data_IF_267987460746
#
_entry.id   IF_267987460746
#
_cell.length_a   1.000
_cell.length_b   1.000
_cell.length_c   1.000
_cell.angle_alpha   90.00
_cell.angle_beta   90.00
_cell.angle_gamma   90.00
#
_symmetry.space_group_name_H-M   'P 1'
#
loop_
_entity.id
_entity.type
_entity.pdbx_description
1 polymer ?
#
# COMPACT_ATOMS: atom_id res chain seq x y z
N UNK A 1 -18.02 -9.20 -9.95
CA UNK A 1 -17.40 -7.94 -10.32
C UNK A 1 -18.70 -6.75 -9.82
N UNK A 2 -18.25 -5.51 -8.99
CA UNK A 2 -19.41 -4.50 -9.14
C UNK A 2 -18.69 -3.58 -9.21
N UNK A 3 -19.85 -2.47 -10.03
CA UNK A 3 -19.36 -1.57 -10.61
C UNK A 3 -20.38 0.28 -10.41
N UNK A 4 -19.65 1.10 -10.03
CA UNK A 4 -19.79 1.98 -9.43
C UNK A 4 -19.89 3.22 -10.11
N UNK A 5 -21.12 4.12 -10.84
CA UNK A 5 -20.59 5.62 -11.44
C UNK A 5 -20.17 6.35 -10.83
N UNK A 6 -18.99 7.08 -11.40
CA UNK A 6 -18.19 8.27 -10.04
C UNK A 6 -18.92 9.60 -11.25
N UNK A 7 -19.25 10.61 -10.56
CA UNK A 7 -19.53 11.49 -11.13
C UNK A 7 -17.89 12.35 -11.43
N UNK A 8 -18.59 12.63 -12.77
CA UNK A 8 -17.45 13.02 -13.67
C UNK A 8 -16.72 14.90 -13.34
N UNK A 9 -18.01 15.52 -12.25
CA UNK A 9 -17.41 16.74 -11.45
C UNK A 9 -16.41 16.49 -10.31
N UNK A 10 -16.61 15.14 -9.74
CA UNK A 10 -15.68 15.04 -8.58
C UNK A 10 -14.34 14.37 -8.61
N UNK A 11 -13.43 15.58 -8.67
CA UNK A 11 -11.92 15.65 -9.23
C UNK A 11 -11.23 15.50 -8.21
N UNK A 12 -11.37 15.54 -6.80
CA UNK A 12 -10.71 14.55 -5.71
C UNK A 12 -10.56 13.79 -5.38
N UNK A 13 -11.72 13.09 -6.02
CA UNK A 13 -12.02 11.56 -6.34
C UNK A 13 -11.00 10.99 -7.65
N UNK A 14 -11.37 11.57 -8.62
CA UNK A 14 -10.74 11.17 -9.72
C UNK A 14 -9.09 11.61 -9.93
N UNK A 15 -8.90 12.42 -9.35
CA UNK A 15 -7.36 12.43 -9.21
C UNK A 15 -6.54 11.74 -8.64
N UNK A 16 -7.51 11.26 -7.44
CA UNK A 16 -6.61 9.99 -6.60
C UNK A 16 -6.84 8.70 -7.34
N UNK A 17 -7.72 8.77 -8.47
CA UNK A 17 -7.52 7.25 -8.77
C UNK A 17 -6.68 7.53 -10.02
N UNK A 18 -6.73 8.89 -10.65
CA UNK A 18 -5.46 8.95 -11.93
C UNK A 18 -4.58 8.32 -11.38
N UNK A 19 -3.76 8.92 -10.09
CA UNK A 19 -2.95 8.82 -8.77
C UNK A 19 -2.40 6.69 -9.13
N UNK A 20 -3.17 6.63 -8.58
CA UNK A 20 -3.45 5.33 -8.47
C UNK A 20 -3.18 3.82 -9.60
N UNK A 21 -3.13 4.89 -11.31
CA UNK A 21 -3.60 3.75 -12.37
C UNK A 21 -2.07 3.32 -12.35
N UNK A 22 -1.87 2.16 -12.66
CA UNK A 22 -1.04 1.25 -13.09
C UNK A 22 -0.58 1.22 -14.41
N UNK A 23 -1.97 1.35 -15.14
CA UNK A 23 -1.66 1.35 -16.66
C UNK A 23 -3.15 2.07 -17.30
N UNK A 24 -2.50 2.53 -18.29
CA UNK A 24 -3.57 3.64 -18.89
C UNK A 24 -3.62 2.92 -20.69
N UNK A 25 -4.91 2.31 -21.05
CA UNK A 25 -5.43 2.00 -22.53
C UNK A 25 -6.21 3.03 -22.87
N UNK A 26 -5.98 3.02 -24.10
CA UNK A 26 -7.09 3.47 -24.97
C UNK A 26 -7.73 2.51 -25.80
N UNK A 27 -8.92 2.18 -25.99
CA UNK A 27 -9.53 1.64 -27.15
C UNK A 27 -10.26 2.87 -28.15
N UNK A 28 -9.94 2.88 -29.45
CA UNK A 28 -10.36 3.77 -30.38
C UNK A 28 -11.13 2.70 -31.67
N UNK A 29 -12.86 2.58 -32.05
CA UNK A 29 -12.98 1.77 -32.95
C UNK A 29 -12.55 2.80 -34.18
N UNK A 30 -12.82 2.16 -35.18
CA UNK A 30 -11.76 3.02 -36.77
C UNK A 30 -12.64 2.14 -37.66
N UNK A 31 -12.97 2.43 -38.98
CA UNK A 31 -13.57 1.80 -39.86
C UNK A 31 -12.60 1.43 -41.11
N UNK A 32 -12.85 0.18 -41.04
CA UNK A 32 -11.44 -0.34 -41.69
C UNK A 32 -12.71 -0.76 -43.15
N UNK A 33 -11.73 0.75 -43.97
CA UNK A 33 -12.43 0.89 -45.38
C UNK A 33 -12.32 -0.08 -46.28
N UNK A 34 -11.64 -1.29 -46.45
CA UNK A 34 -11.39 -2.82 -47.21
C UNK A 34 -12.23 -3.86 -46.72
N UNK A 35 -12.75 -3.74 -45.58
CA UNK A 35 -13.61 -5.07 -45.23
C UNK A 35 -15.10 -4.53 -44.78
N UNK A 36 -15.61 -3.18 -44.88
CA UNK A 36 -16.70 -2.30 -44.47
C UNK A 36 -17.17 -2.51 -43.08
N UNK A 37 -15.98 -3.21 -42.15
CA UNK A 37 -15.99 -3.42 -40.76
C UNK A 37 -15.63 -2.20 -39.93
N UNK A 38 -16.13 -2.74 -38.53
CA UNK A 38 -15.04 -1.57 -37.71
C UNK A 38 -14.72 -2.57 -36.92
N UNK A 39 -12.98 -1.85 -36.78
CA UNK A 39 -12.24 -2.64 -35.49
C UNK A 39 -11.99 -1.73 -34.94
N UNK A 40 -10.97 -2.29 -33.94
CA UNK A 40 -10.69 -1.66 -32.21
C UNK A 40 -8.96 -2.00 -32.43
N UNK A 41 -8.90 -0.66 -32.50
CA UNK A 41 -6.90 -0.46 -31.93
C UNK A 41 -7.20 -0.29 -30.47
N UNK A 42 -6.13 -1.21 -29.56
CA UNK A 42 -5.74 -1.07 -28.29
C UNK A 42 -4.27 -0.48 -28.22
N UNK A 43 -4.34 0.59 -27.73
CA UNK A 43 -2.82 1.07 -27.38
C UNK A 43 -3.06 1.89 -25.82
N UNK A 44 -1.62 1.82 -25.21
CA UNK A 44 -1.07 2.35 -24.16
C UNK A 44 -1.42 3.81 -24.57
N UNK A 45 -1.59 4.34 -23.51
CA UNK A 45 -2.05 6.02 -23.19
C UNK A 45 -1.29 6.41 -22.22
N UNK A 46 -1.57 8.17 -22.07
CA UNK A 46 -0.95 8.58 -20.78
C UNK A 46 -2.52 9.11 -20.03
N UNK A 47 -2.17 10.09 -18.85
CA UNK A 47 -2.82 11.26 -18.38
C UNK A 47 -3.58 11.99 -18.49
N UNK A 48 -2.52 12.75 -19.62
CA UNK A 48 -2.76 13.88 -19.66
C UNK A 48 -4.23 13.80 -21.24
N UNK A 49 -3.62 12.44 -22.14
CA UNK A 49 -5.07 12.32 -23.04
C UNK A 49 -6.33 12.36 -22.56
N UNK A 50 -5.94 11.44 -21.18
CA UNK A 50 -7.43 11.46 -20.36
C UNK A 50 -8.36 12.72 -20.13
N UNK A 51 -7.34 13.34 -19.35
CA UNK A 51 -7.57 14.67 -18.70
C UNK A 51 -8.28 15.57 -20.15
N UNK A 52 -7.46 15.51 -21.49
CA UNK A 52 -7.99 16.22 -22.44
C UNK A 52 -8.98 16.00 -22.74
N UNK A 53 -9.14 14.15 -23.12
CA UNK A 53 -10.89 13.57 -23.50
C UNK A 53 -11.85 13.75 -22.64
N UNK A 54 -11.52 14.01 -21.18
CA UNK A 54 -12.60 13.86 -20.11
C UNK A 54 -12.92 15.76 -20.64
N UNK A 55 -12.29 16.50 -20.90
CA UNK A 55 -12.46 17.64 -21.01
C UNK A 55 -13.35 18.15 -22.12
N UNK A 56 -12.50 17.86 -23.60
CA UNK A 56 -13.32 17.59 -24.49
C UNK A 56 -14.54 17.21 -25.22
N UNK A 57 -14.97 16.28 -24.41
CA UNK A 57 -16.24 15.30 -23.93
C UNK A 57 -17.64 15.19 -22.72
N UNK A 58 -16.88 16.16 -22.12
CA UNK A 58 -17.34 16.35 -20.35
C UNK A 58 -19.21 15.96 -20.47
N UNK A 59 -19.63 16.65 -21.57
CA UNK A 59 -21.15 16.20 -21.79
C UNK A 59 -21.40 14.75 -21.78
N UNK A 60 -20.73 14.41 -22.58
CA UNK A 60 -21.28 12.90 -23.09
C UNK A 60 -20.50 12.06 -22.37
N UNK A 61 -20.24 12.20 -21.30
CA UNK A 61 -18.98 11.29 -20.43
C UNK A 61 -19.73 10.15 -19.13
N UNK A 62 -19.29 9.06 -19.73
CA UNK A 62 -19.37 8.56 -18.37
C UNK A 62 -17.94 7.91 -17.66
N UNK A 63 -18.13 8.28 -16.21
CA UNK A 63 -17.01 7.32 -15.38
C UNK A 63 -17.67 6.26 -14.41
N UNK A 64 -16.95 5.08 -14.50
CA UNK A 64 -17.30 4.13 -14.04
C UNK A 64 -16.15 3.10 -13.31
N UNK A 65 -16.28 2.94 -12.37
CA UNK A 65 -15.44 2.65 -11.26
C UNK A 65 -15.25 0.80 -11.45
N UNK A 66 -14.96 0.24 -11.45
CA UNK A 66 -15.55 -1.15 -11.62
C UNK A 66 -14.11 -1.99 -10.22
N UNK A 67 -14.96 -2.59 -9.13
CA UNK A 67 -14.44 -3.09 -8.12
C UNK A 67 -14.29 -4.69 -8.32
N UNK A 68 -13.55 -5.47 -7.92
CA UNK A 68 -13.43 -6.85 -7.70
C UNK A 68 -14.45 -7.69 -6.64
N UNK A 69 -14.52 -9.18 -6.36
CA UNK A 69 -15.33 -9.20 -5.74
C UNK A 69 -15.12 -9.21 -3.94
N UNK A 70 -13.56 -9.01 -3.69
CA UNK A 70 -13.26 -8.59 -2.40
C UNK A 70 -13.63 -6.92 -2.31
N UNK A 71 -14.06 -6.03 -3.12
CA UNK A 71 -13.82 -4.47 -3.26
C UNK A 71 -12.89 -4.04 -3.29
N UNK A 72 -12.30 -4.32 -4.15
CA UNK A 72 -11.14 -3.58 -4.28
C UNK A 72 -10.93 -2.74 -5.68
N UNK A 73 -10.46 -1.91 -5.91
CA UNK A 73 -10.62 -1.66 -7.31
C UNK A 73 -9.61 -1.76 -8.08
N UNK A 74 -10.51 -2.46 -9.08
CA UNK A 74 -10.10 -3.53 -10.56
C UNK A 74 -9.70 -2.19 -11.57
N UNK A 75 -10.96 -1.78 -12.22
CA UNK A 75 -10.48 -0.33 -13.02
C UNK A 75 -11.14 0.91 -13.24
N UNK A 76 -10.66 2.11 -13.81
CA UNK A 76 -11.70 2.84 -14.05
C UNK A 76 -11.85 3.04 -15.29
N UNK A 77 -12.55 3.02 -15.85
CA UNK A 77 -13.04 2.83 -17.09
C UNK A 77 -14.26 4.67 -17.78
N UNK A 78 -13.72 4.99 -18.34
CA UNK A 78 -13.93 6.60 -19.18
C UNK A 78 -14.28 6.34 -20.70
N UNK A 79 -15.50 6.64 -21.06
CA UNK A 79 -15.89 6.13 -22.04
C UNK A 79 -17.19 7.68 -22.52
N UNK A 80 -17.46 7.97 -23.75
CA UNK A 80 -18.42 8.41 -24.10
C UNK A 80 -19.99 8.03 -24.87
N UNK A 81 -20.84 8.18 -24.28
CA UNK A 81 -22.17 7.50 -24.70
C UNK A 81 -22.37 7.52 -26.20
N UNK A 82 -22.11 6.70 -26.88
CA UNK A 82 -22.80 7.07 -28.36
C UNK A 82 -22.35 5.72 -28.55
N UNK A 83 -22.52 5.49 -30.51
CA UNK A 83 -22.01 4.38 -31.28
C UNK A 83 -20.44 4.25 -31.20
N UNK A 84 -19.88 5.00 -31.28
CA UNK A 84 -18.01 5.29 -31.66
C UNK A 84 -17.82 4.79 -30.50
N UNK A 85 -16.92 3.84 -30.32
CA UNK A 85 -16.64 3.08 -28.91
C UNK A 85 -15.13 4.04 -28.83
N UNK A 86 -14.80 4.78 -28.05
CA UNK A 86 -13.63 5.95 -27.72
C UNK A 86 -13.83 5.36 -25.81
N UNK A 87 -12.56 4.51 -25.46
CA UNK A 87 -12.85 4.31 -23.96
C UNK A 87 -11.06 3.90 -23.40
N UNK A 88 -11.08 4.83 -22.37
CA UNK A 88 -9.99 4.66 -21.40
C UNK A 88 -10.26 4.48 -20.61
N UNK A 89 -9.52 2.90 -19.97
CA UNK A 89 -9.49 1.92 -18.72
C UNK A 89 -7.66 2.25 -17.91
N UNK A 90 -8.00 2.92 -17.04
CA UNK A 90 -7.10 2.80 -15.75
C UNK A 90 -7.52 2.03 -15.45
N UNK A 91 -6.02 0.84 -14.86
CA UNK A 91 -6.44 -0.28 -14.26
C UNK A 91 -5.28 -0.12 -12.81
N UNK A 92 -5.65 -0.75 -12.14
CA UNK A 92 -5.09 -0.48 -10.58
C UNK A 92 -4.17 -1.77 -10.34
N UNK A 93 -5.09 -2.80 -10.62
CA UNK A 93 -4.10 -4.25 -10.42
C UNK A 93 -2.70 -4.83 -10.87
N UNK A 94 -1.80 -4.73 -10.35
CA UNK A 94 -0.47 -5.37 -10.85
C UNK A 94 -0.61 -6.64 -12.07
N UNK A 95 -0.63 -6.09 -13.15
CA UNK A 95 -1.30 -7.29 -14.38
C UNK A 95 0.37 -8.64 -15.06
N UNK A 96 -0.07 -9.96 -14.88
CA UNK A 96 1.32 -10.48 -14.80
C UNK A 96 1.70 -10.90 -15.72
N UNK A 97 2.86 -10.40 -16.24
CA UNK A 97 3.75 -10.28 -17.56
C UNK A 97 2.86 -11.35 -18.63
N UNK A 98 2.48 -10.66 -19.88
CA UNK A 98 2.42 -11.50 -20.89
C UNK A 98 3.37 -12.57 -21.12
N UNK A 99 2.61 -13.77 -21.07
CA UNK A 99 3.32 -15.17 -21.19
C UNK A 99 5.08 -15.46 -21.51
N UNK A 100 5.45 -15.20 -20.43
CA UNK A 100 6.90 -15.73 -20.65
C UNK A 100 7.31 -16.95 -20.56
N UNK A 101 8.03 -17.66 -22.14
CA UNK A 101 8.20 -18.64 -22.33
C UNK A 101 9.42 -19.42 -21.83
N UNK A 102 8.67 -20.23 -20.96
CA UNK A 102 9.47 -21.07 -19.72
C UNK A 102 9.94 -22.56 -20.18
N UNK A 103 11.04 -22.74 -20.67
CA UNK A 103 11.78 -23.74 -20.37
C UNK A 103 11.78 -24.85 -19.62
N UNK A 104 11.45 -26.05 -19.45
CA UNK A 104 10.81 -27.30 -18.37
C UNK A 104 12.29 -27.72 -17.76
N UNK A 105 13.53 -27.05 -17.40
CA UNK A 105 14.24 -28.38 -17.05
C UNK A 105 13.97 -29.03 -16.65
N UNK A 106 13.95 -30.20 -17.16
CA UNK A 106 13.65 -31.34 -16.19
C UNK A 106 14.95 -32.19 -15.30
N UNK A 107 14.71 -32.41 -14.06
CA UNK A 107 15.18 -33.10 -13.07
C UNK A 107 15.91 -32.16 -11.75
N UNK A 108 15.12 -32.90 -11.39
CA UNK A 108 15.23 -32.13 -9.41
C UNK A 108 14.54 -30.85 -8.75
N UNK A 109 14.03 -31.48 -7.28
CA UNK A 109 13.22 -30.38 -6.72
C UNK A 109 14.34 -29.16 -6.38
N UNK A 110 14.72 -28.36 -7.08
CA UNK A 110 15.64 -26.95 -6.74
C UNK A 110 14.71 -26.34 -6.69
N UNK A 111 14.52 -25.37 -6.06
CA UNK A 111 13.36 -23.79 -5.93
C UNK A 111 13.80 -23.28 -6.79
N UNK A 112 12.76 -22.92 -7.67
CA UNK A 112 12.25 -21.69 -8.63
C UNK A 112 13.78 -20.85 -8.80
N UNK A 113 13.96 -20.78 -9.85
CA UNK A 113 15.28 -20.22 -10.29
C UNK A 113 14.87 -19.21 -11.45
N UNK A 114 14.97 -17.80 -11.80
CA UNK A 114 14.58 -16.93 -12.64
C UNK A 114 15.94 -16.82 -13.04
N UNK A 115 15.80 -16.68 -14.64
CA UNK A 115 16.73 -16.14 -15.35
C UNK A 115 16.89 -14.72 -15.12
N UNK A 116 18.12 -14.27 -15.37
CA UNK A 116 18.57 -12.93 -15.51
C UNK A 116 17.90 -11.91 -16.06
N UNK A 117 17.36 -12.93 -17.46
CA UNK A 117 16.51 -11.75 -18.45
C UNK A 117 14.97 -11.67 -17.96
N UNK A 118 14.48 -12.65 -16.95
CA UNK A 118 13.48 -12.79 -16.61
C UNK A 118 13.24 -11.72 -15.67
N UNK A 119 14.36 -11.56 -14.64
CA UNK A 119 14.67 -10.79 -13.54
C UNK A 119 14.03 -8.60 -14.14
N UNK A 120 15.12 -9.25 -15.16
CA UNK A 120 14.95 -7.73 -16.08
C UNK A 120 13.74 -7.18 -16.50
N UNK A 121 12.80 -8.17 -17.10
CA UNK A 121 11.45 -8.53 -17.63
C UNK A 121 10.94 -7.93 -16.61
N UNK A 122 10.76 -8.75 -15.18
CA UNK A 122 9.88 -8.16 -14.16
C UNK A 122 9.95 -6.89 -13.67
N UNK A 123 11.31 -6.58 -13.32
CA UNK A 123 11.73 -5.34 -13.07
C UNK A 123 11.08 -4.05 -14.21
N UNK A 124 11.31 -4.04 -15.14
CA UNK A 124 10.94 -3.16 -16.19
C UNK A 124 9.03 -3.20 -16.34
N UNK A 125 8.56 -4.52 -16.07
CA UNK A 125 6.99 -4.80 -16.23
C UNK A 125 6.36 -4.61 -14.55
N UNK A 126 7.48 -3.74 -13.76
CA UNK A 126 7.19 -3.24 -12.68
C UNK A 126 6.64 -4.30 -11.21
N UNK A 127 6.87 -5.75 -11.27
CA UNK A 127 6.41 -6.86 -10.57
C UNK A 127 7.46 -7.09 -9.36
N UNK A 128 8.52 -6.40 -9.89
CA UNK A 128 9.91 -6.97 -8.91
C UNK A 128 9.90 -4.78 -8.78
N UNK A 129 9.79 -4.43 -7.84
CA UNK A 129 10.05 -3.07 -7.30
C UNK A 129 11.58 -3.12 -7.57
N UNK A 130 12.05 -2.53 -8.38
CA UNK A 130 13.96 -2.25 -8.69
C UNK A 130 14.25 -1.33 -7.46
N UNK A 131 13.00 -0.57 -6.86
CA UNK A 131 12.84 0.68 -6.38
C UNK A 131 12.25 0.79 -4.75
N UNK A 132 12.06 -0.47 -3.71
CA UNK A 132 11.78 -0.50 -2.70
C UNK A 132 12.99 -0.67 -1.56
N UNK A 133 14.36 -0.61 -2.71
CA UNK A 133 15.58 -0.36 -2.35
C UNK A 133 16.04 0.73 -2.93
N UNK A 134 16.06 1.35 -2.28
CA UNK A 134 16.62 2.91 -2.70
C UNK A 134 15.63 4.57 -3.51
N UNK A 135 14.36 4.30 -3.76
CA UNK A 135 13.35 5.36 -4.28
C UNK A 135 13.19 6.61 -2.41
N UNK A 136 14.27 7.02 -2.38
CA UNK A 136 14.12 8.04 -2.05
C UNK A 136 12.86 9.96 -2.37
N UNK A 137 11.87 8.98 -2.17
CA UNK A 137 11.04 10.22 -2.25
C UNK A 137 11.63 11.29 -1.37
N UNK A 138 12.02 12.66 -1.62
CA UNK A 138 12.31 13.38 -0.91
C UNK A 138 11.27 13.69 -0.40
N UNK A 139 11.49 13.13 1.26
CA UNK A 139 10.80 12.60 2.66
C UNK A 139 10.24 14.18 2.82
N UNK A 140 8.88 14.66 2.48
CA UNK A 140 7.75 15.69 2.77
C UNK A 140 8.61 15.86 4.22
N UNK A 141 8.95 17.28 4.05
CA UNK A 141 9.35 17.70 6.12
C UNK A 141 8.74 16.90 6.63
N UNK A 142 7.25 16.83 6.48
CA UNK A 142 6.57 16.62 7.49
C UNK A 142 6.41 15.14 7.95
N UNK A 143 7.49 13.88 6.98
CA UNK A 143 6.70 12.61 6.89
C UNK A 143 8.04 12.36 8.02
N UNK A 144 8.89 12.96 8.63
CA UNK A 144 10.61 13.04 9.09
C UNK A 144 10.19 12.67 10.77
N UNK A 145 8.75 13.41 10.82
CA UNK A 145 8.26 13.22 12.40
C UNK A 145 7.56 11.82 12.51
N UNK A 146 7.42 11.27 11.55
CA UNK A 146 6.68 9.50 11.55
C UNK A 146 7.77 8.66 11.43
N UNK A 147 8.55 8.99 11.10
CA UNK A 147 10.41 8.03 11.20
C UNK A 147 10.54 7.73 12.02
N UNK A 148 10.84 6.47 12.53
CA UNK A 148 11.63 6.37 14.05
C UNK A 148 12.52 5.77 13.61
N UNK A 149 13.82 6.32 13.84
CA UNK A 149 15.31 6.17 13.98
C UNK A 149 16.08 5.31 15.24
N UNK A 150 15.50 5.35 16.39
CA UNK A 150 15.91 4.77 17.56
C UNK A 150 14.83 4.62 18.25
N UNK A 151 14.70 3.48 19.20
CA UNK A 151 13.77 2.82 20.20
C UNK A 151 14.23 2.58 21.41
N UNK A 152 14.40 2.93 22.17
CA UNK A 152 14.65 3.30 23.91
C UNK A 152 13.28 2.37 24.64
N UNK A 153 13.24 1.27 24.70
CA UNK A 153 12.11 0.86 26.00
C UNK A 153 12.64 1.22 26.95
N UNK A 154 11.80 1.89 27.97
CA UNK A 154 11.86 2.37 29.48
C UNK A 154 11.15 1.16 30.22
N UNK A 155 10.20 0.88 29.89
CA UNK A 155 9.28 -0.35 30.34
C UNK A 155 8.33 -0.91 30.02
N UNK A 156 7.64 -2.24 30.04
CA UNK A 156 6.63 -3.15 29.42
C UNK A 156 6.30 -3.73 30.34
N UNK A 157 4.85 -4.11 30.54
CA UNK A 157 4.41 -5.15 31.18
C UNK A 157 4.33 -6.07 30.40
N UNK A 158 4.86 -6.39 29.20
CA UNK A 158 5.19 -7.90 28.58
C UNK A 158 5.99 -8.63 28.94
N UNK A 159 5.73 -9.82 29.66
CA UNK A 159 6.97 -11.08 29.72
C UNK A 159 8.12 -11.04 28.75
N UNK A 160 7.43 -11.24 27.52
CA UNK A 160 8.39 -11.17 26.31
C UNK A 160 9.51 -10.06 26.32
N UNK A 161 9.36 -8.54 26.24
CA UNK A 161 9.94 -7.50 26.38
C UNK A 161 11.05 -7.91 27.85
N UNK A 162 10.52 -8.35 28.69
CA UNK A 162 11.08 -8.36 30.54
C UNK A 162 11.87 -9.10 30.47
N UNK A 163 11.38 -10.63 30.19
CA UNK A 163 12.37 -11.67 29.91
C UNK A 163 13.96 -11.98 28.79
N UNK A 164 13.82 -10.81 27.85
CA UNK A 164 14.35 -10.20 26.80
C UNK A 164 15.45 -9.44 27.03
N UNK A 165 15.03 -8.41 27.86
CA UNK A 165 15.39 -6.51 27.79
C UNK A 165 15.61 -6.50 29.27
N UNK A 166 15.01 -7.43 30.16
CA UNK A 166 15.10 -6.73 31.50
C UNK A 166 16.92 -7.11 32.69
N UNK A 167 17.43 -6.05 33.30
CA UNK A 167 18.10 -6.56 34.04
C UNK A 167 18.04 -6.56 35.15
N UNK A 168 17.68 -7.81 35.97
CA UNK A 168 17.51 -7.83 37.18
C UNK A 168 15.69 -6.68 37.33
N UNK A 169 15.86 -6.85 38.86
CA UNK A 169 14.52 -5.57 39.06
C UNK A 169 14.33 -4.19 38.93
N UNK A 170 14.96 -3.90 37.69
CA UNK A 170 15.05 -2.36 37.65
C UNK A 170 14.31 -2.06 36.30
N UNK A 171 13.83 -1.16 35.47
CA UNK A 171 13.20 -0.85 34.85
C UNK A 171 14.15 -0.91 33.25
N UNK A 172 14.14 -1.19 32.35
CA UNK A 172 14.21 -2.16 30.78
C UNK A 172 15.37 -1.16 30.45
N UNK A 173 15.12 0.00 30.10
CA UNK A 173 16.05 1.16 30.08
C UNK A 173 16.62 0.68 28.93
N UNK A 174 17.17 0.07 27.58
CA UNK A 174 17.50 -0.45 26.75
C UNK A 174 16.99 0.08 25.02
N UNK A 175 18.13 0.31 24.37
CA UNK A 175 17.73 0.79 23.07
C UNK A 175 17.44 -1.00 22.04
N UNK A 176 16.03 -0.69 21.14
CA UNK A 176 16.04 -1.92 20.68
C UNK A 176 16.19 -1.49 19.12
N UNK A 177 16.56 -2.39 18.25
CA UNK A 177 16.13 -2.19 16.74
C UNK A 177 14.73 -2.50 16.43
N UNK A 178 14.24 -2.00 15.67
CA UNK A 178 12.77 -1.58 14.95
C UNK A 178 12.49 -3.27 14.79
N UNK A 179 13.07 -3.99 14.51
CA UNK A 179 12.93 -5.72 14.03
C UNK A 179 12.72 -6.62 15.65
N UNK A 180 13.73 -6.26 16.38
CA UNK A 180 13.87 -6.62 17.83
C UNK A 180 12.87 -6.40 18.27
N UNK A 181 12.03 -5.11 18.33
CA UNK A 181 10.63 -4.28 18.94
C UNK A 181 9.99 -5.37 18.55
N UNK A 182 9.65 -5.54 16.92
CA UNK A 182 8.34 -5.83 16.34
C UNK A 182 8.49 -7.65 16.69
N UNK A 183 9.84 -7.96 17.06
CA UNK A 183 9.54 -9.44 17.11
C UNK A 183 9.03 -9.73 18.37
N UNK A 184 9.32 -8.81 19.61
CA UNK A 184 9.02 -8.92 21.22
C UNK A 184 7.60 -8.70 21.20
N UNK A 185 7.04 -7.69 20.24
CA UNK A 185 6.06 -7.58 19.94
C UNK A 185 4.69 -8.22 19.69
N UNK A 186 5.45 -9.52 18.48
CA UNK A 186 4.68 -10.42 18.18
C UNK A 186 4.55 -11.33 19.32
N UNK A 187 5.61 -11.52 19.91
CA UNK A 187 5.77 -12.80 21.33
C UNK A 187 4.70 -12.30 22.06
N UNK A 188 4.65 -11.26 22.65
CA UNK A 188 3.41 -10.65 23.49
C UNK A 188 2.06 -11.08 22.68
N UNK A 189 1.72 -10.81 21.64
CA UNK A 189 0.56 -11.05 20.83
C UNK A 189 0.26 -12.51 20.91
N UNK A 190 1.14 -13.27 20.94
CA UNK A 190 0.62 -14.45 20.98
C UNK A 190 0.59 -15.13 22.16
N UNK A 191 1.02 -14.46 23.12
CA UNK A 191 0.68 -14.69 24.51
C UNK A 191 -0.86 -14.43 24.94
N UNK A 192 -1.46 -13.06 24.62
CA UNK A 192 -2.35 -12.60 24.84
C UNK A 192 -3.67 -13.56 24.11
N UNK A 193 -3.19 -14.04 22.49
CA UNK A 193 -4.15 -14.76 21.88
C UNK A 193 -4.20 -15.81 22.64
N UNK A 194 -3.18 -16.91 23.35
CA UNK A 194 -3.82 -17.77 24.01
C UNK A 194 -4.31 -17.84 25.47
N UNK A 195 -3.86 -16.58 25.99
CA UNK A 195 -4.60 -16.61 27.46
C UNK A 195 -5.90 -16.40 26.77
N UNK A 196 -6.53 -15.33 25.88
CA UNK A 196 -7.92 -15.40 25.17
C UNK A 196 -8.28 -16.24 25.17
N UNK A 197 -7.69 -17.74 24.37
CA UNK A 197 -8.60 -18.80 24.04
C UNK A 197 -8.62 -20.08 25.17
N UNK A 198 -8.16 -19.63 26.12
CA UNK A 198 -8.20 -20.33 27.93
C UNK A 198 -8.61 -19.93 28.47
N UNK A 199 -9.22 -18.44 28.61
CA UNK A 199 -10.20 -17.65 29.90
C UNK A 199 -11.31 -17.11 28.92
N UNK A 200 -12.13 -17.61 28.00
CA UNK A 200 -12.72 -16.60 27.10
C UNK A 200 -13.19 -15.21 26.84
N UNK A 201 -12.36 -14.34 27.77
CA UNK A 201 -12.61 -12.82 27.53
C UNK A 201 -11.51 -12.39 26.26
N UNK A 202 -11.98 -10.92 26.12
CA UNK A 202 -11.11 -10.52 25.26
C UNK A 202 -9.61 -9.68 26.02
N UNK A 203 -8.60 -10.33 25.93
CA UNK A 203 -7.30 -10.09 26.14
C UNK A 203 -6.96 -8.83 26.18
N UNK A 204 -6.49 -8.08 27.36
CA UNK A 204 -6.36 -6.46 27.55
C UNK A 204 -5.31 -6.03 26.42
N UNK A 205 -4.69 -5.23 27.05
CA UNK A 205 -3.27 -4.65 26.41
C UNK A 205 -2.22 -4.83 27.75
N UNK A 206 -1.19 -4.51 26.80
CA UNK A 206 0.03 -4.91 27.74
C UNK A 206 0.58 -3.53 27.14
N UNK A 207 0.97 -2.60 28.25
CA UNK A 207 1.43 -1.22 28.24
C UNK A 207 3.08 -0.75 28.12
N UNK A 208 3.81 -0.55 27.04
CA UNK A 208 5.00 -0.42 27.36
C UNK A 208 5.45 0.97 26.66
N UNK A 209 6.11 1.39 27.23
CA UNK A 209 6.54 2.97 27.23
C UNK A 209 8.11 3.23 26.89
N UNK A 210 7.86 4.07 25.86
CA UNK A 210 8.96 4.60 24.81
C UNK A 210 9.65 5.98 24.60
N UNK A 211 11.03 5.81 24.37
CA UNK A 211 11.40 7.17 24.19
C UNK A 211 11.82 6.63 22.82
N UNK A 212 11.43 7.26 21.83
CA UNK A 212 11.33 7.43 20.26
C UNK A 212 12.07 8.66 20.10
N UNK A 213 13.30 8.63 19.12
CA UNK A 213 13.65 9.52 18.57
C UNK A 213 13.34 9.41 17.00
N UNK A 214 12.95 10.86 16.19
CA UNK A 214 12.58 10.71 14.87
C UNK A 214 13.97 10.96 13.45
N UNK A 215 13.17 10.73 12.62
CA UNK A 215 14.20 11.42 11.74
C UNK A 215 14.77 12.40 11.82
N UNK A 216 13.78 13.77 12.50
CA UNK A 216 14.37 15.02 12.57
C UNK A 216 14.58 15.37 13.95
N UNK A 217 15.15 14.29 14.57
CA UNK A 217 16.14 14.24 15.56
C UNK A 217 15.31 14.53 17.08
N UNK A 218 14.20 14.59 17.10
CA UNK A 218 13.41 15.01 18.10
C UNK A 218 13.57 13.65 19.02
N UNK A 219 13.67 13.50 19.97
CA UNK A 219 13.20 12.40 21.57
C UNK A 219 11.95 12.47 22.07
N UNK A 220 10.58 11.79 21.80
CA UNK A 220 9.67 11.75 22.38
C UNK A 220 9.08 10.96 23.02
N UNK A 221 8.51 10.87 24.21
CA UNK A 221 8.03 9.88 25.01
C UNK A 221 6.61 9.16 24.66
N UNK A 222 6.70 8.09 24.62
CA UNK A 222 5.45 7.40 23.45
C UNK A 222 5.30 6.35 24.21
N UNK A 223 3.92 5.67 24.65
CA UNK A 223 3.18 4.55 25.61
C UNK A 223 2.26 3.50 24.21
N UNK A 224 3.05 3.11 23.57
CA UNK A 224 2.32 1.75 23.01
C UNK A 224 1.49 0.62 23.71
N UNK A 225 0.37 0.66 23.60
CA UNK A 225 -0.46 -0.15 24.23
C UNK A 225 -0.88 -1.62 23.04
N UNK A 226 -0.09 -2.54 23.57
CA UNK A 226 0.30 -3.73 22.50
C UNK A 226 -1.14 -4.38 22.69
N UNK A 227 -2.07 -4.47 21.74
CA UNK A 227 -3.11 -5.49 21.73
C UNK A 227 -3.26 -6.17 20.30
N UNK A 228 -4.25 -6.93 19.78
CA UNK A 228 -4.34 -7.55 19.11
C UNK A 228 -4.65 -6.83 18.01
N UNK A 229 -5.63 -5.64 19.10
CA UNK A 229 -5.88 -4.19 17.61
C UNK A 229 -4.89 -3.54 17.09
N UNK A 230 -3.84 -3.07 18.14
CA UNK A 230 -2.97 -2.23 17.63
C UNK A 230 -0.91 -3.20 18.04
N UNK A 231 -1.18 -3.84 16.91
CA UNK A 231 -0.13 -4.73 16.77
C UNK A 231 1.39 -3.89 16.65
N UNK A 232 1.14 -2.85 15.79
CA UNK A 232 2.28 -2.19 15.42
C UNK A 232 2.38 -0.78 15.75
N UNK A 233 3.79 -0.61 16.12
CA UNK A 233 4.41 0.76 16.75
C UNK A 233 4.69 1.89 15.76
N UNK A 234 4.53 1.68 14.85
CA UNK A 234 5.00 2.32 13.34
C UNK A 234 3.92 3.15 13.07
N UNK A 235 2.08 2.21 12.86
CA UNK A 235 1.15 2.52 12.92
C UNK A 235 0.93 3.44 13.88
N UNK A 236 0.69 3.14 15.28
CA UNK A 236 0.54 3.36 16.35
C UNK A 236 0.95 5.24 16.50
N UNK A 237 2.35 5.23 16.20
CA UNK A 237 3.19 5.99 16.31
C UNK A 237 2.54 7.15 15.54
N UNK A 238 2.43 6.64 13.72
CA UNK A 238 2.13 7.82 12.80
C UNK A 238 0.59 8.53 12.96
N UNK A 239 -0.33 7.56 13.85
CA UNK A 239 -1.33 7.85 14.16
C UNK A 239 -1.98 8.85 15.38
N UNK A 240 -1.06 8.72 16.46
CA UNK A 240 -0.44 10.10 16.85
C UNK A 240 0.28 10.74 16.41
N UNK A 241 1.16 11.10 15.95
CA UNK A 241 1.83 11.79 15.39
C UNK A 241 0.36 13.09 14.36
N UNK A 242 -0.19 12.53 13.90
CA UNK A 242 -1.55 13.03 12.76
C UNK A 242 -2.38 13.60 13.95
N UNK A 243 -2.49 12.66 15.16
CA UNK A 243 -3.54 13.19 15.79
C UNK A 243 -3.19 14.99 16.67
N UNK A 244 -1.57 15.05 16.80
CA UNK A 244 -0.97 15.78 17.51
C UNK A 244 -1.34 17.46 16.39
N UNK A 245 -0.67 16.86 15.54
CA UNK A 245 -0.94 17.94 13.81
C UNK A 245 -2.52 18.67 13.92
N UNK A 246 -3.23 17.82 14.31
CA UNK A 246 -4.69 17.94 13.71
C UNK A 246 -4.85 19.06 15.15
N UNK A 247 -4.49 18.55 16.50
CA UNK A 247 -4.83 19.30 17.33
C UNK A 247 -4.47 21.10 17.34
N UNK A 248 -3.10 20.97 17.33
CA UNK A 248 -1.97 22.09 16.79
C UNK A 248 -2.85 23.42 15.76
N UNK A 249 -3.42 22.49 14.51
CA UNK A 249 -4.26 23.46 13.97
C UNK A 249 -5.73 23.94 14.41
N UNK A 250 -6.20 23.32 15.26
CA UNK A 250 -7.39 23.47 16.23
C UNK A 250 -7.29 24.97 17.37
N UNK A 251 -6.11 24.82 17.98
CA UNK A 251 -5.60 25.96 18.94
C UNK A 251 -4.88 27.18 18.32
#
# INVERSE_FOLDING_TARGET
MNTQIIRKNDTKKLDALFAAATKITVETQYMDSYTDGYDYVSRTSNIDEVKEFMTNNYYSLRVTLVTDENGNHDSLVIRTSGWSKHEFTLSFLPQPPARIETATVQDEPIKPRMTFEMVQAYLKAGFISPLNHGAKYETATEDLDKSIVAIKVIFSESAAFNAAMRDGDSYINKFATLDQYNRLTWLTLAEQKRWQLENGEYGGYDKTQLELTTARGQTVRFRHDISVREPSLTASWSEWVDYCRKEEKRA
#
